data_IF_082652966870
#
_entry.id   IF_082652966870
#
_cell.length_a   1.000
_cell.length_b   1.000
_cell.length_c   1.000
_cell.angle_alpha   90.00
_cell.angle_beta   90.00
_cell.angle_gamma   90.00
#
_symmetry.space_group_name_H-M   'P 1'
#
loop_
_entity.id
_entity.type
_entity.pdbx_description
1 polymer ?
#
# COMPACT_ATOMS: atom_id res chain seq x y z
N UNK A 1 17.53 -21.22 -2.40
CA UNK A 1 16.25 -20.37 -1.65
C UNK A 1 16.71 -18.74 -2.76
N UNK A 2 15.99 -18.21 -3.43
CA UNK A 2 16.09 -17.29 -4.28
C UNK A 2 16.01 -15.93 -3.61
N UNK A 3 16.85 -14.92 -3.21
CA UNK A 3 16.44 -14.12 -2.44
C UNK A 3 15.90 -13.03 -3.11
N UNK A 4 14.66 -13.38 -2.08
CA UNK A 4 13.12 -12.19 -2.52
C UNK A 4 13.78 -10.50 -2.82
N UNK A 5 14.46 -10.00 -1.84
CA UNK A 5 14.91 -8.88 -2.19
C UNK A 5 15.62 -8.31 -3.53
N UNK A 6 16.53 -8.94 -3.78
CA UNK A 6 17.19 -8.80 -4.84
C UNK A 6 15.95 -9.25 -6.10
N UNK A 7 15.48 -10.09 -6.23
CA UNK A 7 14.34 -10.46 -7.10
C UNK A 7 13.32 -8.93 -7.05
N UNK A 8 13.14 -8.55 -6.15
CA UNK A 8 12.16 -7.30 -6.81
C UNK A 8 13.03 -5.92 -6.58
N UNK A 9 14.14 -5.89 -6.32
CA UNK A 9 14.84 -5.00 -6.85
C UNK A 9 15.33 -5.44 -8.84
N UNK A 10 15.58 -6.22 -9.46
CA UNK A 10 15.65 -6.57 -10.70
C UNK A 10 14.48 -5.94 -11.58
N UNK A 11 13.32 -6.29 -10.69
CA UNK A 11 12.03 -6.48 -11.90
C UNK A 11 11.43 -5.22 -11.53
N UNK A 12 11.37 -4.35 -10.61
CA UNK A 12 10.50 -3.42 -9.72
C UNK A 12 11.55 -2.20 -10.18
N UNK A 13 10.94 -0.82 -9.82
CA UNK A 13 11.13 0.80 -10.21
C UNK A 13 10.78 0.95 -8.51
N UNK A 14 10.04 0.49 -7.52
CA UNK A 14 9.83 0.52 -6.18
C UNK A 14 10.83 0.52 -5.27
N UNK A 15 10.53 0.95 -3.86
CA UNK A 15 11.55 0.70 -2.98
C UNK A 15 11.31 -0.69 -2.22
N UNK A 16 12.68 -1.50 -2.18
CA UNK A 16 12.09 -2.76 -1.42
C UNK A 16 13.61 -2.32 -0.43
N UNK A 17 12.69 -2.52 0.97
CA UNK A 17 12.93 -2.67 2.41
C UNK A 17 13.19 -3.19 3.34
N UNK A 18 13.89 -3.99 3.60
CA UNK A 18 14.47 -5.43 3.91
C UNK A 18 15.52 -5.00 5.30
N UNK A 19 15.41 -4.14 6.10
CA UNK A 19 16.38 -3.67 6.84
C UNK A 19 15.46 -3.96 8.42
N UNK A 20 16.29 -4.53 9.41
CA UNK A 20 15.65 -4.65 10.41
C UNK A 20 14.72 -3.47 10.95
N UNK A 21 15.46 -2.18 10.72
CA UNK A 21 14.88 -0.83 11.09
C UNK A 21 13.71 -0.73 10.01
N UNK A 22 13.30 -0.59 8.91
CA UNK A 22 12.11 -0.93 7.65
C UNK A 22 11.08 -1.51 8.29
N UNK A 23 11.65 -2.72 8.53
CA UNK A 23 10.67 -3.85 8.96
C UNK A 23 10.06 -3.62 9.91
N UNK A 24 10.73 -3.25 11.28
CA UNK A 24 10.02 -2.95 12.56
C UNK A 24 8.94 -1.57 12.15
N UNK A 25 8.95 -0.85 11.19
CA UNK A 25 8.42 0.33 10.85
C UNK A 25 6.97 -0.10 11.04
N UNK A 26 6.63 -1.56 10.13
CA UNK A 26 5.64 -1.88 9.75
C UNK A 26 4.85 -2.88 10.31
N UNK A 27 5.80 -3.35 11.50
CA UNK A 27 5.45 -4.14 12.34
C UNK A 27 4.08 -4.22 13.24
N UNK A 28 3.36 -3.21 13.18
CA UNK A 28 2.29 -2.28 13.80
C UNK A 28 1.23 -1.92 12.93
N UNK A 29 0.28 -1.45 13.86
CA UNK A 29 -1.11 -0.68 13.39
C UNK A 29 -1.39 -0.11 14.54
N UNK A 30 -2.69 0.36 14.26
CA UNK A 30 -2.95 0.78 15.25
C UNK A 30 -3.57 0.16 16.17
N UNK A 31 -3.72 -1.15 16.49
CA UNK A 31 -4.11 -2.39 17.07
C UNK A 31 -2.95 -2.63 17.85
N UNK A 32 -3.23 -3.72 19.11
CA UNK A 32 -2.35 -4.19 20.13
C UNK A 32 -1.19 -5.53 18.99
N UNK A 33 -1.68 -5.16 18.21
CA UNK A 33 -0.91 -7.10 17.44
C UNK A 33 0.00 -5.89 16.61
N UNK A 34 1.21 -6.89 17.10
CA UNK A 34 2.84 -6.93 16.13
C UNK A 34 3.05 -8.17 15.33
N UNK A 35 3.33 -8.01 14.14
CA UNK A 35 4.15 -9.14 13.57
C UNK A 35 5.33 -8.54 12.44
N UNK A 36 6.42 -9.08 12.95
CA UNK A 36 7.33 -8.60 11.79
C UNK A 36 7.27 -9.16 10.26
N UNK A 37 7.25 -8.29 9.07
CA UNK A 37 6.90 -8.92 7.77
C UNK A 37 8.36 -9.05 7.93
N UNK A 38 7.89 -10.18 6.32
CA UNK A 38 9.12 -10.50 5.43
C UNK A 38 10.05 -9.67 5.25
N UNK A 39 9.31 -8.38 4.43
CA UNK A 39 10.24 -7.32 3.84
C UNK A 39 8.93 -6.65 3.72
N UNK A 40 9.79 -4.98 2.89
CA UNK A 40 8.53 -4.33 2.71
C UNK A 40 8.51 -3.80 0.99
N UNK A 41 7.52 -3.79 0.37
CA UNK A 41 7.92 -3.10 -0.61
C UNK A 41 7.06 -1.54 -1.39
N UNK A 42 7.67 -1.00 -1.41
CA UNK A 42 6.45 0.55 -1.78
C UNK A 42 6.97 0.48 -2.92
N UNK A 43 5.64 0.19 -4.36
CA UNK A 43 5.63 0.94 -5.41
C UNK A 43 5.46 1.57 -6.34
N UNK A 44 6.14 2.00 -7.54
CA UNK A 44 5.72 3.47 -8.00
C UNK A 44 4.79 3.16 -9.16
N UNK A 45 4.50 2.25 -9.79
CA UNK A 45 3.86 2.01 -11.22
C UNK A 45 3.05 0.79 -10.89
N UNK A 46 1.96 0.55 -11.22
CA UNK A 46 0.60 -0.75 -11.20
C UNK A 46 1.65 -1.66 -11.67
N UNK A 47 2.57 -1.41 -13.14
CA UNK A 47 3.44 -2.87 -13.37
C UNK A 47 4.27 -3.03 -12.07
N UNK A 48 5.03 -2.49 -11.25
CA UNK A 48 5.79 -3.02 -10.04
C UNK A 48 5.07 -3.90 -9.24
N UNK A 49 3.42 -3.65 -8.86
CA UNK A 49 2.47 -3.98 -7.69
C UNK A 49 2.53 -5.67 -8.25
N UNK A 50 1.72 -5.33 -9.75
CA UNK A 50 2.14 -6.96 -10.27
C UNK A 50 3.11 -8.00 -10.68
N UNK A 51 4.41 -7.36 -10.71
CA UNK A 51 6.01 -8.37 -10.60
C UNK A 51 6.05 -8.33 -9.00
N UNK A 52 5.63 -7.68 -8.64
CA UNK A 52 6.17 -7.56 -6.67
C UNK A 52 5.31 -9.03 -6.41
N UNK A 53 4.10 -8.89 -7.00
CA UNK A 53 2.96 -10.06 -7.16
C UNK A 53 3.69 -11.97 -7.54
N UNK A 54 4.12 -11.42 -8.24
CA UNK A 54 4.57 -12.42 -9.33
C UNK A 54 5.92 -12.97 -8.46
N UNK A 55 6.79 -11.96 -8.12
CA UNK A 55 8.15 -12.63 -7.10
C UNK A 55 7.73 -13.06 -5.99
N UNK A 56 6.92 -12.54 -5.04
CA UNK A 56 6.33 -13.57 -4.33
C UNK A 56 5.84 -14.79 -4.21
N UNK A 57 4.86 -15.12 -5.18
CA UNK A 57 4.32 -16.12 -5.95
C UNK A 57 5.39 -17.15 -6.14
N UNK A 58 6.71 -16.70 -6.57
CA UNK A 58 7.30 -17.70 -6.97
C UNK A 58 8.42 -18.18 -5.64
N UNK A 59 8.39 -17.32 -4.80
CA UNK A 59 9.17 -16.83 -3.22
C UNK A 59 8.36 -18.25 -2.53
N UNK A 60 7.03 -18.48 -3.00
CA UNK A 60 5.99 -19.10 -2.17
C UNK A 60 5.91 -18.06 -0.84
N UNK A 61 5.52 -16.78 -0.76
CA UNK A 61 5.61 -15.60 0.49
C UNK A 61 4.15 -15.20 -0.01
N UNK A 62 4.09 -15.16 1.25
CA UNK A 62 2.11 -14.23 1.61
C UNK A 62 2.84 -12.60 1.18
N UNK A 63 1.41 -12.27 0.37
CA UNK A 63 1.46 -10.88 -0.09
C UNK A 63 0.37 -10.47 0.97
N UNK A 64 0.70 -9.09 2.19
CA UNK A 64 -0.49 -8.02 2.57
C UNK A 64 -0.37 -6.45 1.76
N UNK A 65 -1.51 -6.33 1.08
CA UNK A 65 -1.59 -4.80 0.98
C UNK A 65 -1.91 -4.25 1.81
N UNK A 66 -1.48 -2.95 2.20
CA UNK A 66 -1.41 -1.55 2.99
C UNK A 66 -1.37 -0.07 2.44
N UNK A 67 -2.59 0.36 3.02
CA UNK A 67 -2.89 1.77 2.97
C UNK A 67 -1.92 2.38 4.30
N UNK A 68 -2.71 3.45 5.04
CA UNK A 68 -2.15 4.11 6.11
C UNK A 68 -1.93 3.34 7.43
N UNK A 69 -2.13 2.10 7.29
CA UNK A 69 -1.64 1.17 8.21
C UNK A 69 -2.88 1.39 9.86
N UNK A 70 -3.79 1.81 9.79
CA UNK A 70 -4.13 2.66 10.42
C UNK A 70 -5.54 1.41 11.21
N UNK A 71 -5.28 0.45 10.67
CA UNK A 71 -6.47 -0.63 11.26
C UNK A 71 -6.30 -1.12 12.95
N UNK A 72 -6.91 -0.66 13.41
CA UNK A 72 -7.33 -1.40 14.78
C UNK A 72 -7.57 -2.91 15.35
N UNK A 73 -7.68 -3.84 14.34
CA UNK A 73 -8.06 -5.21 14.57
C UNK A 73 -6.42 -6.18 14.02
N UNK A 74 -5.44 -5.33 13.27
CA UNK A 74 -4.33 -6.72 13.02
C UNK A 74 -4.25 -6.68 11.91
N UNK A 75 -5.19 -6.43 10.72
CA UNK A 75 -5.20 -6.67 9.23
C UNK A 75 -4.05 -6.27 8.49
N UNK A 76 -3.39 -5.08 8.94
CA UNK A 76 -2.84 -4.62 8.25
C UNK A 76 -1.71 -4.70 8.58
N UNK A 77 -0.73 -5.73 9.18
CA UNK A 77 0.17 -6.56 10.24
C UNK A 77 0.68 -7.77 9.52
N UNK A 78 1.49 -8.66 9.64
CA UNK A 78 1.76 -9.87 9.10
C UNK A 78 3.18 -10.42 8.42
N UNK A 79 3.30 -11.40 8.98
CA UNK A 79 4.43 -12.09 8.48
C UNK A 79 4.40 -12.39 6.81
N UNK A 80 4.49 -11.61 5.95
CA UNK A 80 3.90 -11.65 4.70
C UNK A 80 5.31 -10.31 4.02
N UNK A 81 4.98 -10.27 2.56
CA UNK A 81 5.36 -8.93 1.81
C UNK A 81 4.52 -7.93 2.15
N UNK A 82 4.74 -7.05 2.79
CA UNK A 82 3.99 -5.97 2.70
C UNK A 82 4.30 -5.11 1.81
N UNK A 83 2.82 -4.89 0.66
CA UNK A 83 3.14 -3.66 -0.34
C UNK A 83 2.46 -2.36 0.08
N UNK A 84 3.10 -1.14 0.47
CA UNK A 84 2.50 -0.02 0.54
C UNK A 84 2.32 0.97 -0.50
N UNK A 85 0.74 1.00 -0.61
CA UNK A 85 0.44 1.83 -2.11
C UNK A 85 0.71 3.12 -1.41
N UNK A 86 0.61 3.81 0.00
CA UNK A 86 0.14 5.14 0.43
C UNK A 86 1.18 5.49 0.22
N UNK A 87 2.62 5.76 -0.69
CA UNK A 87 3.52 6.97 -0.81
C UNK A 87 3.35 7.64 -2.53
N UNK A 88 3.33 6.66 -3.45
CA UNK A 88 3.07 6.62 -4.76
C UNK A 88 1.52 6.78 -5.95
N UNK A 89 0.63 6.31 -4.86
CA UNK A 89 -0.23 5.75 -5.27
C UNK A 89 -1.65 6.75 -4.69
N UNK A 90 -1.28 8.04 -4.85
CA UNK A 90 -2.73 9.05 -4.59
C UNK A 90 -3.06 10.35 -5.03
N UNK A 91 -3.37 9.62 -6.36
CA UNK A 91 -4.24 10.58 -7.20
C UNK A 91 -6.07 10.61 -7.66
N UNK A 92 -6.51 11.26 -7.91
CA UNK A 92 -7.82 11.26 -8.63
C UNK A 92 -7.51 10.70 -9.75
N UNK A 93 -8.12 9.42 -9.96
CA UNK A 93 -7.97 9.07 -11.74
C UNK A 93 -9.24 9.65 -12.40
N UNK A 94 -10.02 9.73 -11.70
CA UNK A 94 -11.69 10.15 -12.66
C UNK A 94 -12.29 10.94 -11.47
N UNK A 95 -13.12 12.10 -12.44
CA UNK A 95 -13.90 12.57 -11.24
C UNK A 95 -14.97 13.05 -11.64
N UNK A 96 -16.33 12.34 -11.98
CA UNK A 96 -17.77 13.26 -12.50
C UNK A 96 -18.32 13.69 -11.25
N UNK A 97 -18.73 14.86 -11.56
CA UNK A 97 -19.30 16.01 -10.34
C UNK A 97 -20.22 15.53 -10.79
N UNK A 98 -21.30 15.63 -11.79
CA UNK A 98 -22.71 15.10 -12.21
C UNK A 98 -23.19 14.04 -11.69
N UNK A 99 -22.43 13.33 -12.23
CA UNK A 99 -22.92 11.51 -11.28
C UNK A 99 -22.73 11.34 -10.27
N UNK A 100 -21.38 12.49 -8.95
CA UNK A 100 -21.23 12.49 -8.14
C UNK A 100 -20.02 10.98 -7.64
N UNK A 101 -19.24 10.66 -8.93
CA UNK A 101 -18.25 9.72 -8.51
C UNK A 101 -16.83 10.00 -9.01
N UNK A 102 -16.49 8.84 -8.06
CA UNK A 102 -14.58 9.31 -8.18
C UNK A 102 -14.11 8.02 -8.19
N UNK A 103 -13.00 8.20 -9.08
CA UNK A 103 -11.96 6.69 -8.89
C UNK A 103 -10.58 7.67 -8.27
N UNK A 104 -10.03 6.83 -7.10
CA UNK A 104 -9.12 7.33 -7.07
C UNK A 104 -7.90 6.12 -6.86
N UNK A 105 -6.75 6.24 -6.62
CA UNK A 105 -5.49 5.53 -6.66
C UNK A 105 -5.83 4.60 -4.86
N UNK A 106 -5.30 4.37 -4.84
CA UNK A 106 -5.66 2.81 -3.34
C UNK A 106 -4.70 3.32 -2.47
N UNK A 107 -3.46 4.74 -2.45
CA UNK A 107 -3.03 5.24 -1.12
C UNK A 107 -3.99 6.43 -0.87
N UNK A 108 -5.18 6.96 -1.41
CA UNK A 108 -5.68 7.79 -1.27
C UNK A 108 -5.59 8.46 -0.25
N UNK A 109 -5.21 9.27 0.40
CA UNK A 109 -5.83 9.90 1.84
C UNK A 109 -7.29 10.41 1.57
N UNK A 110 -8.19 9.91 2.68
CA UNK A 110 -9.47 10.44 2.71
C UNK A 110 -9.55 12.37 3.06
N UNK A 111 -9.17 12.65 3.68
CA UNK A 111 -8.55 14.17 3.75
C UNK A 111 -8.52 14.92 2.86
N UNK A 112 -7.42 14.55 2.11
CA UNK A 112 -6.88 14.80 0.74
C UNK A 112 -8.13 14.75 -0.16
N UNK A 113 -8.52 13.89 -0.18
CA UNK A 113 -9.86 13.40 -1.76
C UNK A 113 -11.47 14.65 -1.37
N UNK A 114 -11.39 14.93 0.04
CA UNK A 114 -11.82 15.66 0.84
C UNK A 114 -11.99 17.01 0.54
N UNK A 115 -10.66 17.19 0.77
CA UNK A 115 -10.68 18.90 0.57
C UNK A 115 -10.04 19.37 -0.68
N UNK A 116 -10.34 17.84 -1.84
CA UNK A 116 -10.44 18.21 -3.74
C UNK A 116 -12.14 18.27 -3.82
N UNK A 117 -12.89 17.75 -3.76
CA UNK A 117 -14.15 17.47 -3.30
C UNK A 117 -14.81 18.72 -2.91
N UNK A 118 -14.26 19.08 -1.56
CA UNK A 118 -15.25 20.66 -1.20
C UNK A 118 -14.91 21.76 -2.12
N UNK A 119 -14.41 22.06 -3.10
CA UNK A 119 -14.19 23.05 -4.35
C UNK A 119 -15.68 22.53 -5.22
N UNK A 120 -16.35 21.44 -4.94
CA UNK A 120 -17.62 21.44 -6.18
C UNK A 120 -18.44 21.03 -4.78
N UNK A 121 -19.08 21.43 -3.79
CA UNK A 121 -19.66 21.33 -2.87
C UNK A 121 -20.04 20.12 -2.55
N UNK A 122 -19.14 18.84 -2.38
CA UNK A 122 -19.31 17.72 -2.54
C UNK A 122 -18.47 17.00 -1.53
N UNK A 123 -18.40 16.13 -0.57
CA UNK A 123 -17.72 15.15 0.15
C UNK A 123 -18.04 14.20 0.28
N UNK A 124 -17.20 13.14 0.99
CA UNK A 124 -17.22 11.55 0.62
C UNK A 124 -17.43 10.86 2.36
N UNK A 125 -18.49 10.50 2.25
CA UNK A 125 -19.54 10.32 3.45
C UNK A 125 -18.91 9.71 4.85
N UNK A 126 -18.02 8.80 4.52
CA UNK A 126 -17.19 8.13 5.14
C UNK A 126 -16.18 8.60 5.95
N UNK A 127 -16.31 8.29 7.47
CA UNK A 127 -15.29 8.76 7.77
C UNK A 127 -15.20 8.02 8.85
#
# INVERSE_FOLDING_TARGET
MTDLAANLRKHTQGEVLFSDADRARYATDASIYQQIPVGVFVPKTADDIKNAIDVARDAKVPVLARGGGTSQCGQTTGVALVIDDSKYFRNVINFDVAQRTVTVEPGMVLDHLNAALKKHGLWYPVD
#
